data_IF_998206837706
#
_entry.id   IF_998206837706
#
_cell.length_a   1.000
_cell.length_b   1.000
_cell.length_c   1.000
_cell.angle_alpha   90.00
_cell.angle_beta   90.00
_cell.angle_gamma   90.00
#
_symmetry.space_group_name_H-M   'P 1'
#
loop_
_entity.id
_entity.type
_entity.pdbx_description
1 polymer ?
#
# COMPACT_ATOMS: atom_id res chain seq x y z
N UNK A 1 -9.45 -11.12 8.08
CA UNK A 1 -10.95 -11.83 7.43
C UNK A 1 -10.97 -9.72 6.87
N UNK A 2 -12.03 -10.11 5.55
CA UNK A 2 -11.95 -9.45 4.32
C UNK A 2 -13.76 -8.83 4.42
N UNK A 3 -13.33 -7.86 3.90
CA UNK A 3 -15.22 -7.23 4.11
C UNK A 3 -15.54 -6.47 2.30
N UNK A 4 -15.87 -6.99 1.84
CA UNK A 4 -15.72 -6.03 -0.21
C UNK A 4 -17.51 -6.08 -0.46
N UNK A 5 -17.36 -4.87 -0.46
CA UNK A 5 -19.10 -4.07 -0.85
C UNK A 5 -18.72 -2.91 -2.15
N UNK A 6 -19.51 -3.53 -2.95
CA UNK A 6 -19.68 -2.93 -4.56
C UNK A 6 -20.50 -1.83 -4.64
N UNK A 7 -20.69 -0.70 -4.17
CA UNK A 7 -21.55 0.33 -3.58
C UNK A 7 -22.51 0.11 -5.29
N UNK A 8 -21.27 0.47 -5.90
CA UNK A 8 -21.95 0.94 -7.38
C UNK A 8 -21.37 0.31 -8.74
N UNK A 9 -21.04 -0.34 -9.76
CA UNK A 9 -20.50 -0.08 -11.38
C UNK A 9 -19.25 0.70 -11.19
N UNK A 10 -19.17 1.97 -10.39
CA UNK A 10 -18.08 2.50 -10.55
C UNK A 10 -17.17 2.68 -9.45
N UNK A 11 -18.16 2.14 -8.42
CA UNK A 11 -17.02 2.71 -6.68
C UNK A 11 -17.29 0.67 -6.26
N UNK A 12 -16.02 0.62 -5.79
CA UNK A 12 -15.76 -0.77 -5.30
C UNK A 12 -14.98 -0.71 -3.72
N UNK A 13 -15.42 -0.76 -2.29
CA UNK A 13 -14.42 -0.67 -1.42
C UNK A 13 -14.41 -2.35 -0.97
N UNK A 14 -13.29 -2.56 -0.47
CA UNK A 14 -12.87 -3.69 0.29
C UNK A 14 -11.76 -3.34 1.41
N UNK A 15 -12.65 -3.85 2.72
CA UNK A 15 -12.11 -3.33 4.01
C UNK A 15 -11.37 -4.56 4.56
N UNK A 16 -10.18 -5.08 4.85
CA UNK A 16 -9.54 -6.07 5.33
C UNK A 16 -8.74 -6.13 6.66
N UNK A 17 -9.20 -6.77 7.42
CA UNK A 17 -8.35 -7.12 8.94
C UNK A 17 -7.80 -7.92 8.97
N UNK A 18 -6.11 -7.79 9.04
CA UNK A 18 -4.91 -8.75 8.91
C UNK A 18 -4.41 -8.71 10.46
N UNK A 19 -4.37 -9.95 11.08
CA UNK A 19 -3.54 -10.22 12.33
C UNK A 19 -2.86 -11.23 11.99
N UNK A 20 -1.36 -10.84 12.97
CA UNK A 20 -0.14 -12.34 12.67
C UNK A 20 0.12 -12.42 14.21
N UNK A 21 0.13 -13.76 14.54
CA UNK A 21 0.75 -14.16 15.59
C UNK A 21 2.19 -14.81 15.29
N UNK A 22 3.40 -14.49 15.90
CA UNK A 22 4.99 -15.32 15.87
C UNK A 22 5.14 -15.52 17.04
N UNK A 23 5.38 -17.13 16.95
CA UNK A 23 5.89 -17.47 18.36
C UNK A 23 6.77 -18.09 17.81
N UNK A 24 8.11 -17.75 18.34
CA UNK A 24 9.32 -18.23 18.58
C UNK A 24 10.05 -18.94 19.80
N UNK A 25 10.39 -20.56 20.21
CA UNK A 25 10.45 -20.86 21.28
C UNK A 25 11.62 -20.49 21.80
N UNK A 26 12.12 -19.30 21.99
CA UNK A 26 12.92 -19.17 22.95
C UNK A 26 13.09 -17.80 22.87
N UNK A 27 11.80 -16.68 22.37
CA UNK A 27 11.74 -15.12 22.31
C UNK A 27 10.28 -15.04 22.91
N UNK A 28 10.31 -13.84 23.06
CA UNK A 28 9.08 -13.06 23.36
C UNK A 28 7.68 -13.17 22.13
N UNK A 29 6.28 -13.78 22.22
CA UNK A 29 5.43 -13.57 21.17
C UNK A 29 5.38 -12.71 20.62
N UNK A 30 5.90 -11.97 18.99
CA UNK A 30 5.58 -10.98 18.66
C UNK A 30 4.54 -10.99 17.94
N UNK A 31 3.53 -9.70 18.16
CA UNK A 31 1.74 -10.20 17.49
C UNK A 31 1.62 -8.69 16.76
N UNK A 32 0.95 -8.75 15.79
CA UNK A 32 0.39 -7.19 14.75
C UNK A 32 -0.25 -7.96 14.93
N UNK A 33 -1.12 -6.69 14.27
CA UNK A 33 -1.92 -6.66 13.16
C UNK A 33 -1.94 -4.85 12.30
N UNK A 34 -2.87 -5.49 11.11
CA UNK A 34 -2.79 -4.55 10.18
C UNK A 34 -4.46 -3.97 9.70
N UNK A 35 -5.17 -2.88 9.50
CA UNK A 35 -5.93 -2.39 9.51
C UNK A 35 -5.99 -1.90 7.71
N UNK A 36 -6.54 -2.31 6.44
CA UNK A 36 -6.44 -2.11 5.21
C UNK A 36 -7.82 -1.77 4.73
N UNK A 37 -8.17 -0.36 4.06
CA UNK A 37 -9.17 0.34 3.56
C UNK A 37 -8.33 0.32 1.72
N UNK A 38 -9.27 -0.25 1.05
CA UNK A 38 -9.07 0.09 -0.03
C UNK A 38 -10.32 1.07 -0.73
N UNK A 39 -9.85 1.58 -1.57
CA UNK A 39 -11.18 2.31 -2.63
C UNK A 39 -10.89 2.69 -4.09
N UNK A 40 -11.77 1.77 -4.80
CA UNK A 40 -11.48 1.60 -6.13
C UNK A 40 -12.92 2.41 -6.74
N UNK A 41 -11.94 3.13 -7.37
CA UNK A 41 -13.21 3.98 -8.41
C UNK A 41 -12.95 4.02 -10.23
N UNK A 42 -13.80 3.74 -11.08
CA UNK A 42 -13.65 3.63 -12.62
C UNK A 42 -14.79 4.81 -13.01
N UNK A 43 -14.59 5.43 -13.59
CA UNK A 43 -15.38 6.44 -15.02
C UNK A 43 -14.76 6.78 -16.07
N UNK A 44 -15.54 5.78 -17.05
CA UNK A 44 -15.29 5.67 -18.62
C UNK A 44 -13.38 5.44 -18.66
N UNK A 45 -12.93 6.55 -18.80
CA UNK A 45 -11.18 6.07 -19.24
C UNK A 45 -10.43 6.58 -18.00
N UNK A 46 -10.45 6.58 -16.76
CA UNK A 46 -10.06 7.13 -15.53
C UNK A 46 -10.68 6.34 -14.61
N UNK A 47 -9.34 5.30 -13.73
CA UNK A 47 -9.26 4.81 -12.84
C UNK A 47 -8.70 5.10 -11.28
N UNK A 48 -8.91 5.45 -10.38
CA UNK A 48 -8.26 5.76 -9.49
C UNK A 48 -8.38 4.73 -8.21
N UNK A 49 -7.74 4.47 -7.86
CA UNK A 49 -6.89 3.29 -6.66
C UNK A 49 -6.63 4.09 -5.35
N UNK A 50 -7.22 4.11 -4.47
CA UNK A 50 -6.74 4.72 -2.94
C UNK A 50 -6.41 3.21 -1.79
N UNK A 51 -5.56 3.57 -0.93
CA UNK A 51 -5.69 2.91 -0.04
C UNK A 51 -4.90 3.38 1.11
N UNK A 52 -5.53 2.73 2.61
CA UNK A 52 -4.82 3.83 3.04
C UNK A 52 -5.35 2.39 4.25
N UNK A 53 -4.08 2.34 5.33
CA UNK A 53 -3.50 0.96 5.86
C UNK A 53 -2.84 1.41 7.09
N UNK A 54 -3.25 1.00 8.27
CA UNK A 54 -2.56 1.11 9.88
C UNK A 54 -1.85 0.11 9.80
N UNK A 55 -0.97 -0.11 10.58
CA UNK A 55 -0.32 -1.32 10.75
C UNK A 55 0.74 -1.05 12.26
N UNK A 56 0.33 -2.24 13.19
CA UNK A 56 1.30 -2.18 14.75
C UNK A 56 1.84 -3.60 14.48
N UNK A 57 2.76 -3.50 14.43
CA UNK A 57 3.82 -4.90 14.81
C UNK A 57 4.59 -4.41 15.91
N UNK A 58 4.97 -5.33 16.12
CA UNK A 58 6.05 -5.56 17.86
C UNK A 58 7.17 -5.59 17.12
N UNK A 59 7.73 -6.41 16.33
CA UNK A 59 9.43 -6.04 15.59
C UNK A 59 9.15 -6.64 14.19
N UNK A 60 10.35 -6.23 13.78
CA UNK A 60 10.36 -6.34 12.03
C UNK A 60 10.28 -7.64 11.68
N UNK A 61 10.57 -8.56 12.48
CA UNK A 61 10.19 -10.14 12.55
C UNK A 61 8.84 -10.03 12.16
N UNK A 62 7.68 -9.62 12.70
CA UNK A 62 6.26 -9.78 12.52
C UNK A 62 5.61 -9.04 11.35
N UNK A 63 6.97 -8.71 10.58
CA UNK A 63 6.19 -8.24 9.59
C UNK A 63 5.06 -8.24 8.52
N UNK A 64 4.16 -7.56 8.05
CA UNK A 64 3.17 -8.02 7.33
C UNK A 64 3.28 -8.10 6.14
N UNK A 65 3.18 -8.16 5.00
CA UNK A 65 3.09 -8.17 3.61
C UNK A 65 1.57 -7.94 3.06
N UNK A 66 1.76 -7.43 2.57
CA UNK A 66 0.34 -6.70 1.55
C UNK A 66 0.69 -6.49 0.76
N UNK A 67 0.12 -6.86 -0.74
CA UNK A 67 -0.16 -6.87 -2.07
C UNK A 67 -0.83 -5.48 -2.21
N UNK A 68 -0.24 -4.41 -3.12
CA UNK A 68 -0.71 -3.11 -3.07
C UNK A 68 -0.79 -3.21 -4.80
N UNK A 69 -1.94 -2.75 -5.08
CA UNK A 69 -2.08 -2.35 -6.33
C UNK A 69 -0.95 -1.33 -7.21
N UNK A 70 -0.28 -2.06 -8.33
CA UNK A 70 1.08 -1.20 -8.85
C UNK A 70 0.62 -0.68 -10.12
N UNK A 71 1.29 0.22 -10.69
CA UNK A 71 1.58 0.92 -12.15
C UNK A 71 1.49 -0.35 -13.04
N UNK A 72 1.05 -0.44 -14.40
CA UNK A 72 1.01 -1.42 -15.17
C UNK A 72 2.70 -2.37 -15.36
N UNK A 73 2.23 -3.91 -14.60
CA UNK A 73 3.73 -4.65 -14.80
C UNK A 73 4.46 -3.99 -13.80
N UNK A 74 3.90 -3.31 -13.08
CA UNK A 74 4.87 -3.14 -11.27
C UNK A 74 4.02 -4.02 -10.46
N UNK A 75 4.70 -4.76 -9.35
CA UNK A 75 4.75 -5.25 -8.05
C UNK A 75 4.71 -4.20 -6.89
N UNK A 76 3.94 -3.93 -6.31
CA UNK A 76 4.71 -3.29 -4.72
C UNK A 76 4.32 -4.67 -3.46
N UNK A 77 5.22 -4.55 -3.04
CA UNK A 77 5.12 -5.23 -1.83
C UNK A 77 5.64 -5.24 -0.48
N UNK A 78 4.59 -3.89 -0.21
CA UNK A 78 5.32 -3.23 0.83
C UNK A 78 5.64 -4.30 2.47
N UNK A 79 6.74 -4.38 3.05
CA UNK A 79 6.89 -4.87 4.73
C UNK A 79 5.85 -3.89 5.17
N UNK A 80 4.99 -4.30 6.12
CA UNK A 80 3.99 -3.24 7.13
C UNK A 80 5.29 -3.98 8.40
N UNK A 81 6.06 -2.77 8.70
CA UNK A 81 7.03 -3.87 9.94
C UNK A 81 6.88 -2.05 10.68
N UNK A 82 6.93 -2.23 12.20
CA UNK A 82 6.88 -1.44 13.17
C UNK A 82 5.20 -0.92 13.51
N UNK A 83 5.00 0.54 13.90
CA UNK A 83 3.66 1.61 13.92
C UNK A 83 3.54 2.76 12.76
N UNK A 84 2.95 1.92 12.04
CA UNK A 84 2.41 3.44 10.82
C UNK A 84 1.48 3.32 10.03
N UNK A 85 1.45 4.58 9.88
CA UNK A 85 0.40 4.50 8.20
C UNK A 85 1.16 4.15 6.77
N UNK A 86 0.02 3.69 6.10
CA UNK A 86 0.79 3.13 4.58
C UNK A 86 -0.84 3.80 3.71
N UNK A 87 -0.51 4.46 3.35
CA UNK A 87 -1.03 4.83 1.92
C UNK A 87 -0.72 5.29 0.54
N UNK A 88 -1.31 4.94 -0.12
CA UNK A 88 -1.04 5.01 -1.76
C UNK A 88 -2.29 5.37 -2.56
N UNK A 89 -1.99 6.58 -3.87
CA UNK A 89 -2.89 6.35 -4.53
C UNK A 89 -2.40 6.20 -6.06
N UNK A 90 -3.08 5.33 -6.95
CA UNK A 90 -2.92 4.87 -8.22
C UNK A 90 -3.85 5.37 -9.00
N UNK A 91 -3.69 6.76 -10.19
CA UNK A 91 -4.30 6.91 -11.23
C UNK A 91 -4.02 6.53 -12.65
N UNK A 92 -4.70 5.81 -12.94
CA UNK A 92 -4.85 5.17 -14.55
C UNK A 92 -5.85 5.99 -15.17
N UNK A 93 -5.58 6.91 -16.47
CA UNK A 93 -5.77 7.90 -17.63
C UNK A 93 -5.39 6.97 -18.95
N UNK A 94 -6.58 6.97 -19.42
CA UNK A 94 -6.79 6.88 -21.22
C UNK A 94 -7.20 7.80 -21.76
N UNK A 95 -6.09 8.24 -22.27
CA UNK A 95 -6.11 9.58 -23.11
C UNK A 95 -6.52 9.03 -24.32
N UNK A 96 -6.31 7.84 -25.27
CA UNK A 96 -6.95 7.28 -26.06
C UNK A 96 -6.62 6.12 -26.47
N UNK A 97 -7.16 5.38 -27.35
CA UNK A 97 -6.78 4.18 -27.90
C UNK A 97 -5.31 3.60 -28.23
N UNK A 98 -4.17 4.78 -27.90
CA UNK A 98 -3.08 4.32 -28.21
C UNK A 98 -2.16 4.64 -26.98
N UNK A 99 -2.93 5.65 -26.09
CA UNK A 99 -2.14 6.51 -25.47
C UNK A 99 -2.62 6.42 -23.62
N UNK A 100 -2.28 5.92 -22.69
CA UNK A 100 -2.90 5.65 -21.11
C UNK A 100 -1.65 5.93 -20.63
N UNK A 101 -1.94 6.04 -19.81
CA UNK A 101 -0.83 6.80 -18.56
C UNK A 101 -0.97 6.45 -17.29
N UNK A 102 -0.39 6.00 -16.10
CA UNK A 102 -0.58 6.00 -14.85
C UNK A 102 0.50 6.85 -14.29
N UNK A 103 -0.25 7.01 -12.56
CA UNK A 103 0.57 8.06 -11.28
C UNK A 103 0.57 7.57 -10.58
N UNK A 104 1.19 6.80 -10.19
CA UNK A 104 1.43 5.97 -8.53
C UNK A 104 2.21 7.26 -7.57
N UNK A 105 1.59 7.42 -6.83
CA UNK A 105 2.11 8.21 -4.86
C UNK A 105 1.74 7.45 -4.02
N UNK A 106 2.62 6.87 -3.20
CA UNK A 106 2.74 6.22 -2.25
C UNK A 106 3.37 6.91 -0.91
N UNK A 107 2.93 6.62 0.60
CA UNK A 107 3.35 6.96 1.63
C UNK A 107 3.52 6.42 2.78
N UNK A 108 4.88 5.91 3.06
CA UNK A 108 4.98 5.49 4.31
C UNK A 108 4.95 6.50 5.45
N UNK A 109 4.24 5.85 6.53
CA UNK A 109 5.01 6.83 7.91
C UNK A 109 5.10 6.43 9.03
N UNK A 110 5.99 5.94 9.56
CA UNK A 110 6.44 5.23 10.97
C UNK A 110 5.95 6.49 12.14
N UNK A 111 5.33 5.95 13.06
CA UNK A 111 5.04 6.55 14.22
C UNK A 111 5.97 6.97 14.91
N UNK A 112 6.64 5.53 15.73
CA UNK A 112 7.68 5.27 16.75
C UNK A 112 8.79 5.14 16.08
N UNK A 113 9.09 5.71 15.36
CA UNK A 113 10.97 5.77 14.47
C UNK A 113 10.90 7.20 13.98
N UNK A 114 12.09 7.62 14.46
CA UNK A 114 12.69 9.05 14.04
C UNK A 114 12.84 9.01 12.27
N UNK A 115 13.28 8.05 12.18
CA UNK A 115 13.49 7.52 10.75
C UNK A 115 13.30 6.49 10.01
N UNK A 116 13.75 5.94 8.35
CA UNK A 116 12.17 5.25 7.30
C UNK A 116 14.03 4.55 6.76
N UNK A 117 14.25 3.60 7.31
CA UNK A 117 14.61 2.56 6.25
C UNK A 117 16.18 2.66 6.84
N UNK A 118 17.25 1.70 6.14
CA UNK A 118 18.52 1.57 7.53
C UNK A 118 20.38 1.58 6.09
N UNK A 119 20.96 2.06 7.30
CA UNK A 119 21.91 1.79 6.04
C UNK A 119 21.96 3.51 5.04
N UNK A 120 22.39 2.55 3.54
CA UNK A 120 22.19 4.05 2.50
C UNK A 120 21.12 4.11 2.01
N UNK A 121 20.14 3.60 2.47
CA UNK A 121 18.37 3.88 2.40
C UNK A 121 17.85 4.75 3.54
N UNK A 122 18.96 5.05 4.45
CA UNK A 122 17.97 5.59 5.33
C UNK A 122 17.49 7.01 5.37
N UNK A 123 16.41 6.90 5.28
CA UNK A 123 15.93 8.59 5.25
C UNK A 123 15.75 8.92 6.77
N UNK A 124 16.32 10.54 7.04
CA UNK A 124 16.23 11.26 8.37
C UNK A 124 15.12 11.43 8.89
N UNK A 125 13.87 10.96 8.81
CA UNK A 125 12.82 11.39 8.56
C UNK A 125 12.04 10.26 8.89
N UNK A 126 10.50 10.35 9.89
CA UNK A 126 9.77 9.38 10.21
C UNK A 126 8.87 8.57 8.99
N UNK A 127 9.49 9.41 7.70
CA UNK A 127 8.22 8.86 6.59
C UNK A 127 8.94 9.09 5.14
N UNK A 128 8.82 8.45 4.28
CA UNK A 128 8.95 7.81 2.70
C UNK A 128 8.10 8.37 1.76
N UNK A 129 8.25 9.06 0.79
CA UNK A 129 6.83 8.96 0.06
C UNK A 129 7.82 8.35 -1.68
N UNK A 130 7.25 8.09 -2.28
CA UNK A 130 7.16 7.55 -3.64
C UNK A 130 6.69 7.87 -4.26
N UNK A 131 7.25 8.26 -5.85
CA UNK A 131 6.30 8.83 -6.46
C UNK A 131 6.75 8.07 -8.15
N UNK A 132 6.08 7.17 -8.95
CA UNK A 132 6.13 6.62 -10.15
C UNK A 132 5.12 7.20 -11.12
N UNK A 133 5.46 7.38 -12.27
CA UNK A 133 4.71 8.02 -13.53
C UNK A 133 5.18 6.86 -14.80
N UNK A 134 4.40 6.49 -15.34
CA UNK A 134 4.39 6.01 -16.75
C UNK A 134 3.48 6.10 -17.69
N UNK A 135 3.85 6.06 -18.66
CA UNK A 135 3.17 6.27 -19.77
C UNK A 135 3.62 4.79 -20.67
N UNK A 136 2.53 4.59 -21.64
CA UNK A 136 2.36 3.79 -22.50
C UNK A 136 1.21 3.63 -24.08
N UNK A 137 2.18 3.78 -24.91
CA UNK A 137 1.86 3.54 -26.54
C UNK A 137 1.85 2.30 -26.90
N UNK A 138 0.45 2.50 -27.43
CA UNK A 138 0.05 0.79 -27.97
C UNK A 138 -0.19 1.23 -29.58
N UNK A 139 1.16 1.27 -30.50
CA UNK A 139 1.02 0.84 -32.20
C UNK A 139 -0.11 0.18 -32.92
#
# INVERSE_FOLDING_TARGET
>A
MGFDQDLNRKWSLNSRILYARFSYRSFAPSQGFALVQDAKFHLGKLSVTGRLAYFHTNDYDSRIYVYESDVLAAFSIPAYADVGWRSYLLVHYGFSKRWDGWLRLSRTQLLNQPTVGSGFDEIPYPYRTDVKVQLRYRW
#
